data_IF_115487629421
#
_entry.id   IF_115487629421
#
_cell.length_a   1.000
_cell.length_b   1.000
_cell.length_c   1.000
_cell.angle_alpha   90.00
_cell.angle_beta   90.00
_cell.angle_gamma   90.00
#
_symmetry.space_group_name_H-M   'P 1'
#
loop_
_entity.id
_entity.type
_entity.pdbx_description
1 polymer ?
#
# COMPACT_ATOMS: atom_id res chain seq x y z
N UNK A 1 -49.30 -6.54 -1.86
CA UNK A 1 -48.03 -5.31 -1.29
C UNK A 1 -47.04 -6.33 -0.93
N UNK A 2 -45.93 -6.72 -1.72
CA UNK A 2 -44.61 -7.40 -0.99
C UNK A 2 -43.55 -6.67 -0.91
N UNK A 3 -43.62 -5.56 -0.21
CA UNK A 3 -41.94 -5.66 0.53
C UNK A 3 -40.91 -5.88 0.09
N UNK A 4 -40.18 -5.98 -1.06
CA UNK A 4 -39.32 -6.20 -0.83
C UNK A 4 -37.85 -6.10 0.00
N UNK A 5 -37.08 -6.95 0.45
CA UNK A 5 -36.02 -6.54 0.81
C UNK A 5 -35.14 -5.69 0.90
N UNK A 6 -35.00 -4.42 1.89
CA UNK A 6 -34.53 -3.12 1.84
C UNK A 6 -33.32 -3.94 1.54
N UNK A 7 -32.63 -4.46 0.92
CA UNK A 7 -30.64 -4.22 1.08
C UNK A 7 -30.38 -2.70 1.09
N UNK A 8 -29.70 -2.21 2.19
CA UNK A 8 -29.47 -0.79 2.22
C UNK A 8 -28.52 -0.81 1.28
N UNK A 9 -28.75 0.33 0.40
CA UNK A 9 -27.82 0.56 -0.84
C UNK A 9 -26.71 1.49 0.22
N UNK A 10 -25.82 0.98 0.87
CA UNK A 10 -24.63 1.80 1.46
C UNK A 10 -24.15 2.55 0.10
N UNK A 11 -24.20 4.08 0.13
CA UNK A 11 -23.35 4.55 -1.13
C UNK A 11 -21.87 4.05 -1.25
N UNK A 12 -21.68 4.15 -2.71
CA UNK A 12 -20.28 3.57 -2.99
C UNK A 12 -19.08 4.67 -1.92
N UNK A 13 -19.53 5.54 -1.66
CA UNK A 13 -19.16 6.91 -1.31
C UNK A 13 -18.49 6.25 0.52
N UNK A 14 -19.46 5.87 0.97
CA UNK A 14 -19.47 5.03 2.48
C UNK A 14 -18.28 4.10 2.09
N UNK A 15 -18.91 2.98 1.56
CA UNK A 15 -17.64 2.23 1.28
C UNK A 15 -16.39 1.74 1.28
N UNK A 16 -15.90 3.53 0.02
CA UNK A 16 -15.21 3.82 0.01
C UNK A 16 -14.55 4.60 1.38
N UNK A 17 -14.54 5.26 1.86
CA UNK A 17 -14.37 6.26 3.06
C UNK A 17 -14.01 5.17 4.07
N UNK A 18 -15.01 4.28 4.65
CA UNK A 18 -14.56 3.22 5.13
C UNK A 18 -13.35 2.04 4.98
N UNK A 19 -13.01 1.86 4.14
CA UNK A 19 -12.16 0.83 3.56
C UNK A 19 -10.50 2.28 3.59
N UNK A 20 -10.68 3.31 3.17
CA UNK A 20 -10.01 4.27 3.56
C UNK A 20 -9.16 4.21 4.92
N UNK A 21 -10.61 4.81 5.49
CA UNK A 21 -10.69 4.73 7.29
C UNK A 21 -9.79 3.52 7.95
N UNK A 22 -10.26 2.50 7.78
CA UNK A 22 -9.99 1.32 8.27
C UNK A 22 -8.35 1.36 8.43
N UNK A 23 -7.68 1.25 6.81
CA UNK A 23 -6.31 1.39 6.31
C UNK A 23 -5.90 3.01 7.22
N UNK A 24 -6.29 3.24 7.47
CA UNK A 24 -5.59 5.04 8.10
C UNK A 24 -5.52 4.66 9.27
N UNK A 25 -6.46 4.00 10.05
CA UNK A 25 -6.33 4.31 11.44
C UNK A 25 -4.55 2.49 11.68
N UNK A 26 -4.41 1.99 10.49
CA UNK A 26 -4.01 0.69 10.72
C UNK A 26 -2.72 1.03 10.48
N UNK A 27 -2.54 1.84 9.37
CA UNK A 27 -1.32 2.33 8.95
C UNK A 27 -0.28 3.18 10.15
N UNK A 28 -1.66 4.26 10.75
CA UNK A 28 -0.78 4.77 11.90
C UNK A 28 -0.71 4.54 12.90
N UNK A 29 -1.51 3.20 13.34
CA UNK A 29 -0.83 2.40 14.41
C UNK A 29 0.27 1.71 14.38
N UNK A 30 0.30 1.14 13.06
CA UNK A 30 1.65 0.50 12.61
C UNK A 30 2.82 1.03 12.69
N UNK A 31 2.86 2.64 12.48
CA UNK A 31 3.87 3.82 12.21
C UNK A 31 4.26 4.04 13.79
N UNK A 32 3.26 4.45 14.45
CA UNK A 32 3.33 4.73 16.24
C UNK A 32 4.13 3.51 16.94
N UNK A 33 3.79 2.48 16.67
CA UNK A 33 4.39 1.18 17.26
C UNK A 33 5.63 0.76 16.90
N UNK A 34 6.04 0.53 16.02
CA UNK A 34 7.28 0.80 14.99
C UNK A 34 8.37 2.05 15.79
N UNK A 35 7.97 3.71 15.33
CA UNK A 35 8.55 4.22 16.05
C UNK A 35 8.85 4.23 17.63
N UNK A 36 7.67 3.66 18.54
CA UNK A 36 7.83 3.65 20.00
C UNK A 36 8.61 2.56 20.25
N UNK A 37 8.88 1.08 19.36
CA UNK A 37 9.94 -0.23 19.46
C UNK A 37 10.86 0.63 19.40
N UNK A 38 11.54 1.02 17.68
CA UNK A 38 12.39 1.66 17.63
C UNK A 38 13.14 2.53 19.09
N UNK A 39 12.65 3.57 19.69
CA UNK A 39 12.88 4.51 20.66
C UNK A 39 12.94 3.59 21.71
N UNK A 40 12.36 2.72 22.46
CA UNK A 40 12.67 1.63 23.55
C UNK A 40 13.69 1.34 23.49
N UNK A 41 13.81 0.36 22.12
CA UNK A 41 15.28 -0.26 21.91
C UNK A 41 17.00 0.43 21.85
N UNK A 42 16.96 1.95 21.11
CA UNK A 42 17.69 2.86 21.55
C UNK A 42 18.01 2.93 22.87
N UNK A 43 16.87 3.56 24.12
CA UNK A 43 17.17 3.56 25.04
C UNK A 43 17.51 2.66 26.02
N UNK A 44 17.65 1.14 25.56
CA UNK A 44 17.58 -0.03 26.63
C UNK A 44 19.05 -0.40 25.98
N UNK A 45 19.39 0.04 24.94
CA UNK A 45 21.09 -0.32 24.78
C UNK A 45 21.65 0.72 23.43
N UNK A 46 22.17 1.82 23.68
CA UNK A 46 22.50 2.80 23.63
C UNK A 46 23.85 2.44 22.57
N UNK A 47 24.90 2.28 23.02
CA UNK A 47 25.76 1.27 22.37
C UNK A 47 25.55 0.68 21.19
N UNK A 48 24.68 0.10 21.52
CA UNK A 48 24.00 -0.73 20.01
C UNK A 48 23.48 -0.48 18.77
N UNK A 49 22.44 0.75 19.76
CA UNK A 49 21.10 0.70 18.62
C UNK A 49 21.51 2.32 18.19
N UNK A 50 22.39 3.11 18.29
CA UNK A 50 22.10 4.83 18.50
C UNK A 50 21.97 4.92 17.09
N UNK A 51 22.66 4.00 15.85
CA UNK A 51 22.76 4.33 14.69
C UNK A 51 21.08 4.22 14.25
N UNK A 52 20.09 3.45 14.75
CA UNK A 52 18.75 3.52 14.37
C UNK A 52 18.13 4.92 14.53
N UNK A 53 19.01 5.76 15.38
CA UNK A 53 18.27 7.42 15.69
C UNK A 53 18.22 7.88 14.54
N UNK A 54 16.80 8.19 14.03
CA UNK A 54 16.27 8.52 12.88
C UNK A 54 16.20 7.86 11.67
N UNK A 55 16.65 6.73 11.82
CA UNK A 55 16.83 6.19 10.66
C UNK A 55 15.64 5.26 10.49
N UNK A 56 14.43 4.77 11.55
CA UNK A 56 13.66 3.88 11.31
C UNK A 56 12.40 4.76 10.50
N UNK A 57 12.39 6.11 10.52
CA UNK A 57 11.51 6.87 9.93
C UNK A 57 11.70 6.38 8.05
N UNK A 58 13.34 6.05 7.96
CA UNK A 58 13.91 6.22 5.91
C UNK A 58 12.92 5.06 5.97
N UNK A 59 13.38 3.82 7.27
CA UNK A 59 12.93 1.86 6.65
C UNK A 59 11.46 2.40 7.07
N UNK A 60 10.74 2.88 7.70
CA UNK A 60 8.93 3.22 7.33
C UNK A 60 8.74 3.81 5.96
N UNK A 61 9.10 4.52 5.50
CA UNK A 61 8.98 5.05 4.49
C UNK A 61 9.41 4.41 2.92
N UNK A 62 10.68 3.68 3.45
CA UNK A 62 10.97 2.56 2.14
C UNK A 62 10.09 1.63 1.80
N UNK A 63 9.68 0.30 3.37
CA UNK A 63 8.98 -0.51 2.92
C UNK A 63 7.44 0.05 2.70
N UNK A 64 7.34 1.22 3.52
CA UNK A 64 5.78 1.60 3.00
C UNK A 64 5.84 1.80 1.31
N UNK A 65 6.86 2.22 0.18
CA UNK A 65 6.92 2.55 -0.79
C UNK A 65 6.71 1.01 -1.61
N UNK A 66 7.49 -0.12 -0.70
CA UNK A 66 7.62 -1.46 -1.21
C UNK A 66 5.94 -2.16 -1.48
N UNK A 67 5.45 -1.98 0.06
CA UNK A 67 3.82 -2.20 0.04
C UNK A 67 3.05 -1.66 -1.74
N UNK A 68 3.38 -0.09 -1.54
CA UNK A 68 2.45 0.48 -2.64
C UNK A 68 2.61 0.08 -3.51
N UNK A 69 4.15 0.02 -4.32
CA UNK A 69 4.64 -0.57 -5.52
C UNK A 69 3.64 -1.83 -5.57
N UNK A 70 3.36 -3.02 -4.79
CA UNK A 70 3.06 -4.02 -4.81
C UNK A 70 1.41 -4.26 -5.19
N UNK A 71 1.18 -3.20 -4.52
CA UNK A 71 -0.25 -2.49 -4.35
C UNK A 71 -0.69 -2.08 -6.14
N UNK A 72 0.10 -1.18 -5.92
CA UNK A 72 -0.59 -0.46 -7.32
C UNK A 72 -0.04 -1.62 -9.01
N UNK A 73 1.19 -2.67 -8.45
CA UNK A 73 1.61 -3.41 -9.36
C UNK A 73 0.86 -4.57 -9.70
N UNK A 74 0.00 -5.02 -8.59
CA UNK A 74 -1.53 -5.76 -9.09
C UNK A 74 -2.44 -5.52 -9.80
N UNK A 75 -2.39 -6.48 -10.69
CA UNK A 75 -4.00 -6.11 -11.73
C UNK A 75 -5.21 -5.51 -10.82
N UNK A 76 -6.29 -4.99 -11.40
CA UNK A 76 -7.90 -4.77 -10.66
C UNK A 76 -8.79 -6.15 -11.14
N UNK A 77 -8.87 -6.29 -10.26
CA UNK A 77 -10.26 -7.31 -10.53
C UNK A 77 -11.60 -7.10 -9.95
N UNK A 78 -12.10 -7.09 -10.67
CA UNK A 78 -14.07 -6.16 -10.61
C UNK A 78 -15.31 -7.44 -10.35
N UNK A 79 -15.04 -7.80 -8.98
CA UNK A 79 -16.09 -8.72 -8.84
C UNK A 79 -17.51 -8.89 -8.98
N UNK A 80 -18.14 -7.63 -9.43
CA UNK A 80 -19.31 -7.72 -10.09
C UNK A 80 -19.81 -8.19 -11.43
N UNK A 81 -18.61 -7.93 -12.40
CA UNK A 81 -18.07 -8.79 -13.94
C UNK A 81 -18.24 -9.67 -13.47
N UNK A 82 -17.19 -10.93 -12.41
CA UNK A 82 -17.54 -12.27 -12.41
C UNK A 82 -18.81 -12.76 -12.34
N UNK A 83 -19.71 -12.24 -11.11
CA UNK A 83 -20.87 -12.24 -11.14
C UNK A 83 -22.09 -12.42 -12.45
N UNK A 84 -21.98 -11.64 -13.40
CA UNK A 84 -22.72 -11.13 -14.14
C UNK A 84 -22.05 -11.97 -15.44
N UNK A 85 -20.78 -12.42 -15.23
CA UNK A 85 -20.11 -13.33 -16.13
C UNK A 85 -21.27 -14.56 -16.29
N UNK A 86 -21.57 -15.13 -15.19
CA UNK A 86 -22.17 -16.43 -15.22
C UNK A 86 -23.72 -16.65 -15.42
N UNK A 87 -24.44 -15.68 -16.16
CA UNK A 87 -26.05 -15.36 -16.91
C UNK A 87 -25.23 -15.00 -18.39
N UNK A 88 -23.63 -15.15 -18.85
CA UNK A 88 -23.57 -14.65 -20.29
C UNK A 88 -24.11 -15.89 -20.72
N UNK A 89 -24.80 -15.63 -21.79
CA UNK A 89 -25.01 -18.02 -23.02
C UNK A 89 -23.30 -18.20 -23.33
N UNK A 90 -23.36 -19.19 -23.57
CA UNK A 90 -21.87 -19.60 -23.60
C UNK A 90 -21.37 -19.16 -25.06
N UNK A 91 -20.45 -18.86 -25.46
CA UNK A 91 -19.79 -18.03 -26.43
C UNK A 91 -20.19 -18.71 -27.82
N UNK A 92 -20.79 -18.03 -28.76
CA UNK A 92 -20.94 -18.98 -30.02
C UNK A 92 -20.14 -19.05 -30.76
N UNK A 93 -19.02 -18.16 -30.64
CA UNK A 93 -17.84 -18.44 -31.59
C UNK A 93 -16.07 -18.96 -30.60
N UNK A 94 -15.56 -19.79 -31.79
CA UNK A 94 -14.33 -20.29 -30.79
C UNK A 94 -12.82 -18.92 -30.15
N UNK A 95 -13.21 -18.06 -30.73
CA UNK A 95 -12.20 -16.51 -30.74
C UNK A 95 -12.74 -15.89 -29.09
N UNK A 96 -14.67 -16.12 -29.07
CA UNK A 96 -14.87 -15.45 -28.00
C UNK A 96 -14.51 -16.08 -26.54
N UNK A 97 -14.66 -17.70 -26.87
CA UNK A 97 -14.25 -18.87 -26.06
C UNK A 97 -13.03 -19.14 -25.58
N UNK A 98 -11.94 -18.57 -26.24
CA UNK A 98 -10.86 -18.69 -25.91
C UNK A 98 -10.35 -16.87 -25.39
N UNK A 99 -11.16 -16.02 -25.49
CA UNK A 99 -11.18 -14.81 -24.92
C UNK A 99 -11.37 -15.26 -23.10
N UNK A 100 -12.49 -16.13 -23.22
CA UNK A 100 -13.44 -16.15 -22.14
C UNK A 100 -12.56 -16.86 -21.04
N UNK A 101 -11.76 -18.00 -21.32
CA UNK A 101 -10.70 -19.28 -21.07
C UNK A 101 -9.60 -18.08 -20.50
N UNK A 102 -9.17 -17.06 -21.38
CA UNK A 102 -8.00 -16.45 -21.28
C UNK A 102 -8.52 -15.50 -19.79
N UNK A 103 -9.27 -14.87 -19.73
CA UNK A 103 -10.06 -14.07 -19.01
C UNK A 103 -10.26 -14.76 -17.53
N UNK A 104 -10.96 -16.14 -17.65
CA UNK A 104 -11.08 -17.10 -16.90
C UNK A 104 -9.67 -17.02 -15.73
N UNK A 105 -8.59 -17.34 -16.32
CA UNK A 105 -7.43 -17.85 -15.84
C UNK A 105 -6.99 -16.54 -15.06
N UNK A 106 -7.62 -14.82 -15.42
CA UNK A 106 -6.87 -13.60 -14.77
C UNK A 106 -7.67 -13.47 -13.77
N UNK A 107 -8.05 -14.34 -12.67
CA UNK A 107 -9.06 -14.25 -11.81
C UNK A 107 -8.08 -13.29 -9.90
N UNK A 108 -6.74 -13.22 -10.22
CA UNK A 108 -5.69 -12.73 -9.04
C UNK A 108 -5.06 -11.75 -9.04
N UNK A 109 -6.00 -10.69 -7.95
CA UNK A 109 -5.69 -9.40 -8.23
C UNK A 109 -6.38 -8.67 -7.06
N UNK A 110 -6.52 -7.61 -6.73
CA UNK A 110 -6.83 -6.91 -5.69
C UNK A 110 -8.39 -5.92 -6.82
N UNK A 111 -9.22 -5.81 -5.40
CA UNK A 111 -10.73 -4.91 -6.03
C UNK A 111 -10.15 -3.42 -5.74
N UNK A 112 -10.65 -2.74 -6.49
CA UNK A 112 -10.56 -0.90 -6.32
C UNK A 112 -10.66 -0.82 -4.82
N UNK A 113 -11.16 -1.26 -3.90
CA UNK A 113 -11.46 -1.15 -2.30
C UNK A 113 -10.26 -1.50 -1.35
N UNK A 114 -9.76 -2.58 -1.99
CA UNK A 114 -8.47 -3.01 -1.35
C UNK A 114 -7.47 -2.32 -2.02
N UNK A 115 -6.93 -1.58 -2.97
CA UNK A 115 -6.53 -0.78 -3.63
C UNK A 115 -6.21 0.63 -2.42
N UNK A 116 -7.58 1.04 -2.15
CA UNK A 116 -7.95 2.47 -1.76
C UNK A 116 -7.56 1.95 -0.26
N UNK A 117 -8.38 1.23 0.33
CA UNK A 117 -7.82 0.66 1.93
C UNK A 117 -5.95 0.71 2.30
N UNK A 118 -5.66 -0.17 1.27
CA UNK A 118 -3.58 0.06 1.36
C UNK A 118 -3.05 1.12 1.02
N UNK A 119 -3.30 1.24 -0.30
CA UNK A 119 -2.66 1.98 -0.75
C UNK A 119 -2.74 3.82 -0.26
N UNK A 120 -4.29 3.88 -0.11
CA UNK A 120 -4.20 5.49 -0.01
C UNK A 120 -4.40 6.04 1.78
N UNK A 121 -5.60 4.49 2.54
CA UNK A 121 -5.62 4.19 4.11
C UNK A 121 -4.42 4.09 4.85
N UNK A 122 -3.53 2.76 4.46
CA UNK A 122 -2.48 2.17 5.10
C UNK A 122 -0.96 3.25 4.53
N UNK A 123 -0.92 2.43 3.77
CA UNK A 123 1.00 2.77 3.24
C UNK A 123 0.25 4.92 3.09
N UNK A 124 -0.61 5.67 2.69
CA UNK A 124 -0.74 6.72 3.28
C UNK A 124 -0.58 7.08 4.93
N UNK A 125 -1.02 6.62 5.99
CA UNK A 125 -0.92 7.11 7.15
C UNK A 125 0.45 6.14 7.63
N UNK A 126 0.64 4.97 7.58
CA UNK A 126 2.29 4.13 7.61
C UNK A 126 3.19 5.30 7.10
N UNK A 127 3.58 5.77 6.11
CA UNK A 127 4.83 6.30 5.85
C UNK A 127 4.43 7.85 5.98
N UNK A 128 5.31 8.70 6.26
CA UNK A 128 5.46 9.96 6.31
C UNK A 128 6.65 10.71 6.14
N UNK A 129 6.05 11.80 5.21
CA UNK A 129 6.92 12.78 4.85
C UNK A 129 7.15 14.26 5.36
N UNK A 130 6.61 14.75 6.37
CA UNK A 130 6.44 15.53 7.60
C UNK A 130 7.54 15.62 8.46
N UNK A 131 7.62 14.23 9.09
CA UNK A 131 8.36 13.87 9.84
C UNK A 131 9.73 13.84 9.21
N UNK A 132 9.85 13.07 8.27
CA UNK A 132 11.72 12.91 6.90
C UNK A 132 11.95 14.27 6.96
N UNK A 133 11.20 15.48 6.61
CA UNK A 133 11.69 16.97 6.50
C UNK A 133 11.79 17.76 7.87
N UNK A 134 11.06 16.97 8.62
CA UNK A 134 11.78 18.12 10.20
C UNK A 134 13.26 17.18 10.36
N UNK A 135 13.34 15.89 10.57
CA UNK A 135 14.64 15.36 10.59
C UNK A 135 15.19 15.69 9.50
N UNK A 136 15.73 16.28 8.19
CA UNK A 136 16.30 16.98 7.34
C UNK A 136 17.18 18.18 8.04
N UNK A 137 15.69 19.09 8.49
CA UNK A 137 16.26 20.43 8.90
C UNK A 137 16.85 20.00 10.35
N UNK A 138 16.68 19.17 11.04
CA UNK A 138 17.19 19.17 12.56
C UNK A 138 18.68 18.56 12.33
N UNK A 139 19.05 17.65 11.21
CA UNK A 139 20.39 17.10 11.02
C UNK A 139 21.07 18.75 10.07
N UNK A 140 20.95 19.53 9.16
CA UNK A 140 21.08 20.19 8.96
C UNK A 140 21.29 21.32 9.89
N UNK A 141 20.62 21.56 10.40
CA UNK A 141 21.03 22.53 11.58
C UNK A 141 21.72 21.94 12.59
N UNK A 142 22.01 20.89 12.71
CA UNK A 142 23.48 20.16 13.86
C UNK A 142 24.72 20.16 13.23
N UNK A 143 24.99 20.36 11.27
CA UNK A 143 25.56 20.48 10.89
C UNK A 143 26.01 19.27 9.75
N UNK A 144 25.06 18.84 9.95
CA UNK A 144 25.41 17.49 10.00
C UNK A 144 25.32 16.82 8.00
N UNK A 145 25.07 17.78 7.49
CA UNK A 145 25.24 17.91 6.19
C UNK A 145 24.96 16.32 5.44
N UNK A 146 26.40 15.54 5.06
CA UNK A 146 26.74 14.24 4.97
C UNK A 146 25.84 13.30 5.28
N UNK A 147 24.87 12.98 6.54
CA UNK A 147 24.19 12.73 7.18
C UNK A 147 22.24 12.91 6.54
N UNK A 148 22.19 14.17 6.25
CA UNK A 148 21.02 14.62 5.75
C UNK A 148 21.02 14.20 4.42
N UNK A 149 22.02 14.56 3.41
CA UNK A 149 22.15 13.96 2.59
C UNK A 149 21.55 12.72 2.44
N UNK A 150 22.50 11.48 2.66
CA UNK A 150 22.29 10.46 2.49
C UNK A 150 21.18 9.60 3.22
N UNK A 151 20.48 10.51 4.25
CA UNK A 151 19.15 10.25 4.53
C UNK A 151 17.70 10.98 3.25
N UNK A 152 17.60 11.70 2.80
CA UNK A 152 17.72 12.70 1.68
C UNK A 152 17.44 11.43 0.45
N UNK A 153 18.55 11.02 0.18
CA UNK A 153 18.68 9.73 -0.63
C UNK A 153 18.14 8.63 -0.51
N UNK A 154 17.77 8.19 0.76
CA UNK A 154 17.40 6.91 0.94
C UNK A 154 15.82 7.15 0.61
N UNK A 155 15.19 7.98 1.35
CA UNK A 155 14.03 8.37 0.91
C UNK A 155 13.41 8.40 0.02
N UNK A 156 14.06 8.94 -1.02
CA UNK A 156 13.56 9.33 -2.65
C UNK A 156 14.41 8.27 -3.36
N UNK A 157 14.93 8.16 -3.45
CA UNK A 157 15.94 6.84 -4.35
C UNK A 157 15.42 5.41 -3.94
N UNK A 158 15.79 5.40 -2.60
CA UNK A 158 15.48 4.07 -1.73
C UNK A 158 13.89 3.73 -2.24
N UNK A 159 13.11 4.92 -1.84
CA UNK A 159 11.74 4.63 -2.09
C UNK A 159 11.20 4.45 -3.14
N UNK A 160 11.93 5.22 -4.43
CA UNK A 160 11.41 5.06 -5.59
C UNK A 160 11.76 3.59 -6.11
N UNK A 161 13.12 3.12 -5.45
CA UNK A 161 13.43 1.98 -5.82
C UNK A 161 12.45 0.66 -5.04
N UNK A 162 12.57 0.63 -4.08
CA UNK A 162 11.38 0.08 -3.29
C UNK A 162 10.33 -0.40 -4.05
N UNK A 163 9.01 1.21 -4.33
CA UNK A 163 8.44 0.87 -5.26
C UNK A 163 8.21 0.21 -6.59
N UNK A 164 9.41 0.34 -6.95
CA UNK A 164 9.43 -0.34 -8.50
C UNK A 164 9.93 -1.95 -8.33
N UNK A 165 10.63 -2.20 -7.66
CA UNK A 165 10.70 -3.68 -6.71
C UNK A 165 9.54 -4.23 -6.49
N UNK A 166 8.35 -3.63 -5.62
CA UNK A 166 7.24 -3.86 -5.19
C UNK A 166 6.52 -4.35 -6.17
N UNK A 167 6.28 -3.24 -7.66
CA UNK A 167 5.88 -3.85 -8.66
C UNK A 167 6.33 -4.85 -9.10
N UNK A 168 7.30 -4.88 -9.37
CA UNK A 168 7.76 -5.99 -10.15
C UNK A 168 7.47 -7.27 -9.79
N UNK A 169 7.78 -7.39 -8.06
CA UNK A 169 7.11 -8.63 -7.41
C UNK A 169 5.62 -8.75 -7.83
N UNK A 170 4.67 -7.95 -7.19
CA UNK A 170 3.98 -8.39 -7.98
C UNK A 170 3.57 -8.58 -9.65
N UNK A 171 3.71 -7.93 -10.75
CA UNK A 171 3.72 -7.92 -11.79
C UNK A 171 3.92 -9.88 -11.84
N UNK A 172 5.33 -10.26 -11.37
CA UNK A 172 5.74 -12.10 -11.15
C UNK A 172 4.72 -12.26 -10.44
N UNK A 173 4.18 -12.09 -9.70
CA UNK A 173 3.26 -13.12 -8.96
C UNK A 173 1.96 -13.40 -10.02
N UNK A 174 1.36 -12.14 -10.15
CA UNK A 174 0.12 -12.05 -10.76
C UNK A 174 -0.20 -12.74 -12.80
N UNK A 175 1.49 -12.74 -13.17
CA UNK A 175 1.24 -13.10 -14.65
C UNK A 175 1.19 -11.61 -15.77
N UNK A 176 1.33 -10.52 -14.93
CA UNK A 176 0.97 -9.99 -16.07
C UNK A 176 1.81 -8.47 -16.27
#
# INVERSE_FOLDING_TARGET
>A
MTAGPLTPFVSPLVTDCAAVGVGAVCGALARHNIGRIATDKIASNPERFSHLTGWHTAGINVLGSFVLGGVFGSPVIDPAAAVNSNKIPPPTSSAAASKATTNAVRQFGLTPRQKLMVGVGFCGSFTTFSTFSVDVVNMVGKGQMGKAAAYVMTNNVGGVAAAAMGMMVARRLFGC
#
